data_IF_034195745934
#
_entry.id   IF_034195745934
#
_cell.length_a   1.000
_cell.length_b   1.000
_cell.length_c   1.000
_cell.angle_alpha   90.00
_cell.angle_beta   90.00
_cell.angle_gamma   90.00
#
_symmetry.space_group_name_H-M   'P 1'
#
loop_
_entity.id
_entity.type
_entity.pdbx_description
1 polymer ?
#
# COMPACT_ATOMS: atom_id res chain seq x y z
N UNK A 1 -20.78 -8.05 -10.31
CA UNK A 1 -20.34 -6.80 -10.12
C UNK A 1 -19.94 -6.28 -11.71
N UNK A 2 -19.89 -4.39 -11.63
CA UNK A 2 -20.26 -3.71 -12.64
C UNK A 2 -18.40 -3.81 -13.36
N UNK A 3 -18.43 -4.12 -14.63
CA UNK A 3 -16.77 -3.88 -14.85
C UNK A 3 -16.61 -2.93 -14.97
N UNK A 4 -14.76 -2.78 -14.22
CA UNK A 4 -13.93 -1.77 -14.70
C UNK A 4 -14.03 -1.34 -15.70
N UNK A 5 -14.51 0.36 -16.34
CA UNK A 5 -13.96 0.61 -17.68
C UNK A 5 -12.92 1.52 -17.74
N UNK A 6 -11.88 1.16 -18.89
CA UNK A 6 -10.63 2.20 -18.54
C UNK A 6 -10.50 3.09 -20.34
N UNK A 7 -10.47 3.94 -19.89
CA UNK A 7 -10.14 4.83 -20.46
C UNK A 7 -8.62 4.69 -21.12
N UNK A 8 -7.96 4.63 -22.20
CA UNK A 8 -6.64 4.90 -22.32
C UNK A 8 -6.46 6.21 -23.42
N UNK A 9 -5.43 6.81 -23.31
CA UNK A 9 -5.86 7.88 -24.06
C UNK A 9 -3.87 9.05 -24.11
N UNK A 10 -3.70 8.78 -25.57
CA UNK A 10 -2.65 9.81 -25.81
C UNK A 10 -2.72 10.98 -25.85
N UNK A 11 -2.84 12.29 -25.03
CA UNK A 11 -3.07 13.61 -25.07
C UNK A 11 -2.43 14.25 -25.92
N UNK A 12 -2.41 15.06 -27.11
CA UNK A 12 -1.44 16.07 -27.93
C UNK A 12 -0.72 15.09 -28.88
N UNK A 13 0.29 15.73 -28.98
CA UNK A 13 1.00 15.13 -30.51
C UNK A 13 1.89 14.22 -30.27
N UNK A 14 1.55 13.53 -29.20
CA UNK A 14 2.61 12.35 -29.02
C UNK A 14 2.30 11.13 -29.75
N UNK A 15 2.95 10.39 -30.80
CA UNK A 15 2.91 9.41 -31.38
C UNK A 15 3.46 8.43 -31.01
N UNK A 16 3.61 8.24 -29.88
CA UNK A 16 4.31 6.90 -28.81
C UNK A 16 3.47 6.05 -28.81
N UNK A 17 2.77 4.83 -29.07
CA UNK A 17 1.59 4.20 -29.00
C UNK A 17 2.13 2.68 -28.27
N UNK A 18 2.92 2.09 -28.74
CA UNK A 18 2.93 0.74 -27.88
C UNK A 18 3.12 0.64 -26.56
N UNK A 19 3.26 1.59 -25.90
CA UNK A 19 3.20 1.20 -24.00
C UNK A 19 1.61 1.50 -23.95
N UNK A 20 1.07 2.50 -24.41
CA UNK A 20 -0.09 2.52 -24.52
C UNK A 20 -0.90 1.19 -24.81
N UNK A 21 -0.75 0.61 -26.14
CA UNK A 21 -1.35 -0.75 -26.24
C UNK A 21 -0.86 -1.87 -25.61
N UNK A 22 0.52 -1.93 -25.01
CA UNK A 22 0.36 -2.88 -24.08
C UNK A 22 -0.53 -2.87 -22.83
N UNK A 23 -0.15 -1.55 -22.28
CA UNK A 23 -1.41 -1.40 -20.98
C UNK A 23 -2.70 -1.80 -21.22
N UNK A 24 -3.22 -1.52 -22.69
CA UNK A 24 -4.57 -1.40 -22.69
C UNK A 24 -5.04 -3.18 -23.64
N UNK A 25 -4.27 -3.99 -23.60
CA UNK A 25 -4.39 -5.81 -23.77
C UNK A 25 -3.88 -6.20 -22.16
N UNK A 26 -2.84 -5.93 -21.59
CA UNK A 26 -3.00 -6.03 -20.52
C UNK A 26 -3.90 -6.05 -19.36
N UNK A 27 -4.44 -4.66 -19.58
CA UNK A 27 -6.16 -4.45 -18.76
C UNK A 27 -7.21 -5.38 -18.71
N UNK A 28 -7.33 -5.48 -20.24
CA UNK A 28 -8.16 -7.01 -21.30
C UNK A 28 -7.89 -7.94 -20.80
N UNK A 29 -6.96 -8.26 -20.50
CA UNK A 29 -6.45 -9.85 -20.11
C UNK A 29 -7.21 -9.63 -18.07
N UNK A 30 -6.68 -8.81 -17.72
CA UNK A 30 -7.40 -8.76 -16.21
C UNK A 30 -8.99 -8.48 -16.03
N UNK A 31 -9.61 -8.35 -17.20
CA UNK A 31 -11.04 -8.55 -17.17
C UNK A 31 -11.67 -7.09 -17.14
N UNK A 32 -10.98 -5.95 -17.29
CA UNK A 32 -11.52 -4.88 -17.57
C UNK A 32 -11.76 -4.35 -18.76
N UNK A 33 -13.18 -3.57 -19.12
CA UNK A 33 -13.53 -3.11 -20.52
C UNK A 33 -12.63 -2.27 -20.80
N UNK A 34 -11.67 -2.00 -21.44
CA UNK A 34 -10.45 -0.80 -22.39
C UNK A 34 -11.11 -0.53 -23.63
N UNK A 35 -11.42 1.07 -23.38
CA UNK A 35 -11.53 1.80 -24.62
C UNK A 35 -9.95 2.57 -24.85
N UNK A 36 -9.66 2.43 -26.32
CA UNK A 36 -8.50 3.52 -26.81
C UNK A 36 -8.82 4.43 -27.30
N UNK A 37 -8.44 5.41 -27.03
CA UNK A 37 -9.30 6.93 -27.81
C UNK A 37 -7.86 7.45 -28.97
N UNK A 38 -6.88 6.46 -29.85
CA UNK A 38 -5.86 6.32 -30.34
C UNK A 38 -5.08 7.90 -30.03
N UNK A 39 -4.07 7.80 -31.21
CA UNK A 39 -3.55 8.94 -31.49
C UNK A 39 -3.78 10.52 -31.25
N UNK A 40 -3.49 11.77 -30.73
CA UNK A 40 -3.36 12.71 -31.11
C UNK A 40 -5.22 13.33 -30.51
N UNK A 41 -5.11 12.83 -29.24
CA UNK A 41 -6.33 13.44 -28.74
C UNK A 41 -6.15 14.74 -27.88
N UNK A 42 -7.35 15.89 -27.89
CA UNK A 42 -7.04 16.99 -27.36
C UNK A 42 -7.58 16.15 -25.75
N UNK A 43 -7.12 17.10 -24.56
CA UNK A 43 -7.79 16.65 -22.97
C UNK A 43 -9.15 16.99 -23.08
N UNK A 44 -9.85 17.97 -23.87
CA UNK A 44 -11.22 18.47 -23.92
C UNK A 44 -11.76 17.20 -24.46
N UNK A 45 -11.04 16.68 -25.40
CA UNK A 45 -11.64 15.04 -26.34
C UNK A 45 -11.45 14.16 -25.37
N UNK A 46 -10.65 13.87 -24.71
CA UNK A 46 -10.23 12.65 -23.84
C UNK A 46 -11.05 12.84 -22.88
N UNK A 47 -11.50 13.82 -22.11
CA UNK A 47 -12.65 14.23 -20.65
C UNK A 47 -14.10 13.56 -21.50
N UNK A 48 -14.31 14.26 -23.02
CA UNK A 48 -15.66 14.14 -23.33
C UNK A 48 -15.94 12.56 -24.28
N UNK A 49 -14.86 11.74 -24.28
CA UNK A 49 -15.23 10.71 -24.72
C UNK A 49 -14.98 10.03 -23.20
N UNK A 50 -14.14 10.23 -22.19
CA UNK A 50 -14.95 9.22 -20.70
C UNK A 50 -15.88 9.47 -20.13
N UNK A 51 -16.56 11.07 -20.69
CA UNK A 51 -17.37 11.03 -19.78
C UNK A 51 -18.60 9.98 -20.55
N UNK A 52 -18.67 10.33 -21.89
CA UNK A 52 -19.73 9.70 -22.75
C UNK A 52 -19.72 8.04 -22.47
N UNK A 53 -18.28 7.26 -22.80
CA UNK A 53 -18.35 6.40 -22.51
C UNK A 53 -18.65 5.73 -20.85
N UNK A 54 -18.76 6.77 -20.15
CA UNK A 54 -19.24 6.11 -18.79
C UNK A 54 -17.88 5.01 -17.79
N UNK A 55 -17.00 5.92 -18.05
CA UNK A 55 -15.84 4.92 -17.61
C UNK A 55 -15.21 5.56 -16.08
N UNK A 56 -14.96 4.40 -16.03
CA UNK A 56 -14.05 4.15 -13.84
C UNK A 56 -12.76 5.07 -14.17
N UNK A 57 -11.85 4.89 -15.27
CA UNK A 57 -10.41 5.43 -15.06
C UNK A 57 -10.11 6.02 -16.07
N UNK A 58 -9.53 7.28 -16.45
CA UNK A 58 -8.69 7.65 -17.51
C UNK A 58 -7.00 7.05 -17.55
N UNK A 59 -6.47 6.24 -18.15
CA UNK A 59 -5.06 6.22 -18.09
C UNK A 59 -4.12 7.18 -19.59
N UNK A 60 -3.49 8.15 -18.87
CA UNK A 60 -2.57 8.95 -20.07
C UNK A 60 -1.36 8.62 -20.12
N UNK A 61 -0.96 8.63 -21.37
CA UNK A 61 0.52 7.63 -21.91
C UNK A 61 1.16 9.22 -22.58
N UNK A 62 2.79 9.36 -22.13
CA UNK A 62 2.95 10.68 -21.95
C UNK A 62 4.90 10.29 -22.68
N UNK A 63 4.89 10.61 -23.58
CA UNK A 63 6.98 10.33 -24.02
C UNK A 63 7.15 11.40 -24.68
N UNK A 64 6.06 12.71 -25.25
CA UNK A 64 6.64 13.91 -25.43
C UNK A 64 7.35 15.22 -24.50
N UNK A 65 7.28 14.80 -23.06
CA UNK A 65 7.43 15.48 -21.96
C UNK A 65 6.42 16.73 -21.80
N UNK A 66 5.28 16.37 -22.63
CA UNK A 66 4.35 17.83 -21.69
C UNK A 66 3.02 17.61 -21.21
N UNK A 67 3.41 16.13 -20.15
CA UNK A 67 2.95 15.49 -19.29
C UNK A 67 3.00 16.67 -17.95
N UNK A 68 3.38 17.96 -17.56
CA UNK A 68 3.25 18.90 -16.62
C UNK A 68 2.28 19.92 -17.21
N UNK A 69 1.86 19.43 -18.56
CA UNK A 69 0.83 20.56 -19.36
C UNK A 69 -0.74 19.77 -19.51
N UNK A 70 -0.28 18.89 -19.95
CA UNK A 70 -1.34 17.65 -20.86
C UNK A 70 -2.49 17.13 -19.60
N UNK A 71 -1.61 16.75 -18.38
CA UNK A 71 -2.51 16.20 -17.42
C UNK A 71 -3.48 16.80 -16.36
N UNK A 72 -2.35 17.99 -16.12
CA UNK A 72 -3.92 19.05 -15.56
C UNK A 72 -4.59 19.60 -16.30
N UNK A 73 -4.59 20.01 -17.41
CA UNK A 73 -5.60 20.43 -18.21
C UNK A 73 -6.52 19.00 -18.29
N UNK A 74 -6.43 17.46 -18.62
CA UNK A 74 -7.42 16.82 -18.65
C UNK A 74 -8.11 16.54 -17.00
N UNK A 75 -7.48 17.44 -15.99
CA UNK A 75 -7.79 17.04 -14.68
C UNK A 75 -9.19 18.66 -14.33
N UNK A 76 -8.49 19.55 -15.29
CA UNK A 76 -9.31 20.99 -15.21
C UNK A 76 -10.34 20.55 -15.87
N UNK A 77 -10.75 20.17 -16.88
CA UNK A 77 -11.98 19.48 -18.02
C UNK A 77 -12.28 18.51 -16.81
N UNK A 78 -12.10 17.96 -16.18
CA UNK A 78 -12.66 16.57 -15.74
C UNK A 78 -13.56 17.69 -14.22
N UNK A 79 -13.34 18.40 -13.93
CA UNK A 79 -13.61 19.48 -13.13
C UNK A 79 -14.99 20.47 -13.62
N UNK A 80 -14.12 20.94 -14.20
CA UNK A 80 -15.59 21.57 -15.54
C UNK A 80 -16.81 20.85 -15.92
N UNK A 81 -16.20 19.68 -16.31
CA UNK A 81 -17.44 18.65 -16.75
C UNK A 81 -17.96 18.29 -15.06
N UNK A 82 -17.99 18.58 -14.09
CA UNK A 82 -18.28 17.71 -12.83
C UNK A 82 -17.81 16.04 -13.08
N UNK A 83 -16.88 15.69 -13.17
CA UNK A 83 -17.08 14.66 -13.49
C UNK A 83 -15.74 13.60 -12.79
N UNK A 84 -15.25 14.57 -11.66
CA UNK A 84 -13.82 14.34 -10.60
C UNK A 84 -13.78 12.99 -10.12
N UNK A 85 -15.25 12.42 -10.44
CA UNK A 85 -15.37 10.74 -9.61
C UNK A 85 -14.31 9.77 -10.70
N UNK A 86 -14.07 10.36 -11.84
CA UNK A 86 -12.97 9.36 -12.88
C UNK A 86 -11.34 9.37 -12.34
N UNK A 87 -11.30 8.16 -12.00
CA UNK A 87 -9.66 8.19 -11.42
C UNK A 87 -8.64 8.55 -12.99
N UNK A 88 -7.10 9.26 -12.27
CA UNK A 88 -6.74 9.52 -13.42
C UNK A 88 -5.34 8.73 -13.12
N UNK A 89 -4.67 8.23 -14.01
CA UNK A 89 -3.73 7.34 -13.88
C UNK A 89 -2.68 8.52 -14.96
N UNK A 90 -1.07 8.48 -15.20
CA UNK A 90 -0.42 8.64 -16.26
C UNK A 90 0.77 7.60 -16.12
N UNK A 91 1.34 7.65 -17.62
CA UNK A 91 2.95 7.10 -17.45
C UNK A 91 3.58 6.98 -18.76
N UNK A 92 4.80 6.50 -18.79
CA UNK A 92 5.32 7.17 -19.88
C UNK A 92 7.00 7.57 -19.32
N UNK A 93 7.72 8.30 -20.01
CA UNK A 93 8.65 8.80 -19.80
C UNK A 93 9.04 10.22 -19.14
N UNK A 94 8.18 9.87 -17.72
CA UNK A 94 8.01 11.23 -16.80
C UNK A 94 9.18 11.05 -15.79
N UNK A 95 10.09 12.27 -15.80
CA UNK A 95 11.01 13.08 -14.52
C UNK A 95 10.44 12.64 -13.12
N UNK A 96 11.68 12.06 -12.36
CA UNK A 96 10.85 11.94 -11.01
C UNK A 96 10.63 13.03 -9.93
N UNK A 97 11.35 14.46 -10.35
CA UNK A 97 10.65 15.51 -9.49
C UNK A 97 9.31 16.24 -10.56
N UNK A 98 8.96 15.85 -11.12
CA UNK A 98 7.52 15.58 -11.58
C UNK A 98 6.43 14.91 -11.12
N UNK A 99 6.88 13.83 -10.74
CA UNK A 99 5.44 12.53 -10.62
C UNK A 99 5.24 13.39 -9.56
N UNK A 100 6.14 13.60 -7.95
CA UNK A 100 5.20 14.87 -6.84
C UNK A 100 4.37 15.56 -7.45
N UNK A 101 4.71 16.69 -8.35
CA UNK A 101 4.32 17.73 -8.66
C UNK A 101 2.71 16.93 -9.42
N UNK A 102 2.57 15.96 -10.27
CA UNK A 102 1.63 15.73 -10.63
C UNK A 102 0.60 15.12 -9.90
N UNK A 103 0.98 14.31 -9.01
CA UNK A 103 0.18 13.81 -7.92
C UNK A 103 -0.26 14.43 -6.86
N UNK A 104 0.20 15.42 -6.60
CA UNK A 104 -0.26 16.82 -5.53
C UNK A 104 -1.52 17.81 -6.70
N UNK A 105 -1.46 17.80 -8.02
CA UNK A 105 -2.27 18.18 -8.19
C UNK A 105 -3.62 17.39 -8.66
N UNK A 106 -3.69 16.03 -8.21
CA UNK A 106 -4.70 15.19 -8.57
C UNK A 106 -4.54 13.77 -9.47
N UNK A 107 -3.39 13.84 -10.05
CA UNK A 107 -3.13 11.97 -11.12
C UNK A 107 -3.13 11.41 -9.50
N UNK A 108 -3.60 10.66 -9.38
CA UNK A 108 -4.02 8.89 -8.40
C UNK A 108 -2.88 8.45 -8.48
N UNK A 109 -1.97 8.46 -9.75
CA UNK A 109 -0.77 7.59 -9.64
C UNK A 109 -0.23 7.60 -11.25
N UNK A 110 1.55 8.09 -11.24
CA UNK A 110 2.27 7.82 -11.96
C UNK A 110 3.22 6.76 -12.33
N UNK A 111 2.75 5.61 -13.19
CA UNK A 111 3.78 4.59 -13.84
C UNK A 111 4.71 4.66 -14.94
N UNK A 112 6.23 4.67 -14.63
CA UNK A 112 7.58 4.66 -15.53
C UNK A 112 7.66 3.31 -16.11
N UNK A 113 8.58 3.28 -16.88
CA UNK A 113 9.03 2.18 -17.60
C UNK A 113 9.63 1.15 -16.80
N UNK A 114 9.39 0.09 -17.31
CA UNK A 114 9.61 -0.94 -16.73
C UNK A 114 8.47 -1.61 -15.26
N UNK A 115 7.57 -0.59 -15.04
CA UNK A 115 6.36 -1.50 -14.07
C UNK A 115 5.69 -2.45 -14.66
N UNK A 116 5.61 -3.50 -13.66
CA UNK A 116 4.91 -4.52 -14.20
C UNK A 116 3.30 -4.49 -14.44
N UNK A 117 3.18 -4.74 -15.61
CA UNK A 117 1.62 -4.64 -15.83
C UNK A 117 0.58 -5.02 -15.02
N UNK A 118 0.99 -6.39 -14.25
CA UNK A 118 -0.06 -6.62 -13.16
C UNK A 118 -0.31 -5.61 -11.64
N UNK A 119 0.91 -4.69 -11.65
CA UNK A 119 0.83 -3.70 -10.48
C UNK A 119 -0.11 -2.74 -10.94
N UNK A 120 -0.13 -2.33 -12.00
CA UNK A 120 -1.24 -1.16 -12.75
C UNK A 120 -2.82 -1.62 -12.74
N UNK A 121 -2.84 -3.37 -12.88
CA UNK A 121 -4.01 -3.96 -12.61
C UNK A 121 -4.58 -3.75 -11.44
N UNK A 122 -3.88 -4.23 -10.62
CA UNK A 122 -3.95 -4.51 -8.98
C UNK A 122 -4.11 -2.60 -8.84
N UNK A 123 -3.49 -1.52 -9.10
CA UNK A 123 -4.05 -0.99 -8.05
C UNK A 123 -5.11 -0.25 -9.08
N UNK A 124 -5.56 0.01 -10.13
CA UNK A 124 -7.16 0.25 -10.62
C UNK A 124 -8.18 -0.59 -10.13
N UNK A 125 -8.17 -1.91 -9.65
CA UNK A 125 -9.07 -2.34 -9.17
C UNK A 125 -9.56 -1.92 -7.53
N UNK A 126 -8.22 -1.76 -7.08
CA UNK A 126 -8.24 -1.64 -5.96
C UNK A 126 -8.92 0.50 -5.37
N UNK A 127 -8.18 0.85 -6.51
CA UNK A 127 -8.49 2.36 -6.62
C UNK A 127 -10.03 3.02 -7.32
N UNK A 128 -10.48 1.96 -8.04
CA UNK A 128 -11.92 1.95 -8.04
C UNK A 128 -13.07 1.50 -7.67
N UNK A 129 -12.24 0.07 -6.65
CA UNK A 129 -13.49 -0.31 -5.47
C UNK A 129 -13.55 0.94 -5.03
N UNK A 130 -12.13 1.67 -3.93
CA UNK A 130 -12.23 2.57 -3.03
C UNK A 130 -12.97 3.68 -3.29
N UNK A 131 -13.13 4.29 -4.93
CA UNK A 131 -14.59 5.55 -5.12
C UNK A 131 -15.56 4.93 -5.18
N UNK A 132 -15.74 3.09 -5.70
CA UNK A 132 -17.06 2.68 -5.60
C UNK A 132 -18.02 2.60 -4.55
N UNK A 133 -16.74 2.10 -3.28
CA UNK A 133 -17.15 1.69 -2.12
C UNK A 133 -17.32 3.17 -1.45
N UNK A 134 -17.19 4.35 -1.91
CA UNK A 134 -17.16 5.55 -0.94
C UNK A 134 -19.15 5.85 -1.36
N UNK A 135 -19.94 5.45 -2.20
CA UNK A 135 -20.98 5.41 -2.17
C UNK A 135 -21.74 4.82 -1.23
N UNK A 136 -21.38 3.88 -0.61
CA UNK A 136 -22.01 3.18 0.61
C UNK A 136 -20.92 2.93 1.65
N UNK A 137 -20.79 3.22 2.88
CA UNK A 137 -19.51 2.33 2.96
C UNK A 137 -19.78 1.09 3.78
N UNK A 138 -19.05 0.44 3.46
CA UNK A 138 -19.21 -1.46 2.81
C UNK A 138 -17.87 -1.97 3.62
N UNK A 139 -17.70 -1.41 4.32
CA UNK A 139 -16.93 -2.33 5.32
C UNK A 139 -15.72 -3.64 4.42
N UNK A 140 -14.84 -2.46 5.20
CA UNK A 140 -13.39 -3.56 5.28
C UNK A 140 -12.62 -3.85 3.96
N UNK A 141 -11.44 -3.38 3.05
CA UNK A 141 -10.65 -4.32 2.34
C UNK A 141 -10.28 -5.82 2.68
N UNK A 142 -9.85 -6.65 2.56
CA UNK A 142 -9.12 -7.73 2.99
C UNK A 142 -7.85 -7.08 3.34
N UNK A 143 -6.94 -8.00 4.06
CA UNK A 143 -5.66 -7.70 5.04
C UNK A 143 -4.74 -7.10 3.60
N UNK A 144 -3.64 -6.77 3.14
CA UNK A 144 -2.88 -6.95 2.44
C UNK A 144 -1.73 -7.48 2.22
N UNK A 145 -1.42 -8.57 2.96
CA UNK A 145 -0.36 -9.52 3.77
C UNK A 145 -0.44 -9.83 5.37
N UNK A 146 0.41 -10.56 5.60
CA UNK A 146 1.03 -10.88 7.04
C UNK A 146 2.37 -9.29 6.31
N UNK A 147 2.06 -8.64 7.99
CA UNK A 147 3.12 -7.92 8.16
C UNK A 147 4.70 -8.62 8.50
N UNK A 148 4.26 -8.92 9.90
CA UNK A 148 5.28 -9.68 10.16
C UNK A 148 4.33 -11.03 11.18
N UNK A 149 5.67 -11.85 11.53
CA UNK A 149 5.03 -13.11 12.74
C UNK A 149 6.16 -12.65 13.85
N UNK A 150 5.26 -12.32 14.79
CA UNK A 150 6.38 -12.90 16.44
C UNK A 150 6.98 -13.54 16.77
N UNK A 151 7.83 -14.00 16.80
CA UNK A 151 8.73 -14.91 17.81
C UNK A 151 9.47 -14.78 18.81
N UNK A 152 8.37 -15.04 19.92
CA UNK A 152 9.27 -15.21 21.18
C UNK A 152 10.24 -15.98 21.58
N UNK A 153 11.59 -15.08 21.93
CA UNK A 153 12.77 -16.01 21.86
C UNK A 153 13.67 -15.78 23.36
N UNK A 154 14.40 -16.47 23.66
CA UNK A 154 15.04 -15.74 24.61
C UNK A 154 16.62 -14.85 24.55
N UNK A 155 17.06 -15.28 23.36
CA UNK A 155 17.67 -14.43 22.69
C UNK A 155 18.06 -14.18 21.41
N UNK A 156 17.61 -13.08 20.91
CA UNK A 156 17.77 -12.22 20.10
C UNK A 156 19.65 -13.19 19.13
N UNK A 157 20.43 -13.00 19.53
CA UNK A 157 21.25 -13.28 19.03
C UNK A 157 21.58 -14.99 18.69
N UNK A 158 21.24 -15.70 19.76
CA UNK A 158 21.03 -17.32 19.34
C UNK A 158 20.27 -17.39 18.61
N UNK A 159 19.25 -16.63 18.26
CA UNK A 159 17.94 -16.73 17.32
C UNK A 159 18.31 -16.79 15.54
N UNK A 160 18.80 -15.29 15.59
CA UNK A 160 19.71 -14.25 14.73
C UNK A 160 20.74 -15.45 13.88
N UNK A 161 21.73 -15.84 14.62
CA UNK A 161 22.76 -16.83 14.38
C UNK A 161 22.06 -17.93 13.88
N UNK A 162 20.93 -18.68 14.33
CA UNK A 162 20.33 -19.79 13.88
C UNK A 162 19.75 -19.65 12.01
N UNK A 163 18.87 -18.66 12.15
CA UNK A 163 18.75 -18.06 10.57
C UNK A 163 19.51 -17.98 9.86
N UNK A 164 20.28 -16.97 10.46
CA UNK A 164 21.77 -16.91 9.24
C UNK A 164 22.70 -17.99 8.82
N UNK A 165 22.66 -19.17 9.64
CA UNK A 165 23.59 -19.97 9.40
C UNK A 165 22.80 -21.09 8.32
N UNK A 166 21.70 -21.20 8.77
CA UNK A 166 20.45 -22.62 8.13
C UNK A 166 20.05 -22.07 6.99
N UNK A 167 19.39 -20.75 6.91
CA UNK A 167 18.72 -20.39 6.11
C UNK A 167 19.27 -18.79 5.28
N UNK A 168 20.17 -18.29 6.00
CA UNK A 168 20.81 -17.18 4.63
C UNK A 168 20.51 -15.82 4.92
N UNK A 169 19.77 -15.61 5.90
CA UNK A 169 19.25 -14.48 6.25
C UNK A 169 19.84 -13.53 7.60
N UNK A 170 19.52 -12.53 6.75
CA UNK A 170 19.90 -11.71 8.21
C UNK A 170 19.29 -10.63 8.69
N UNK A 171 19.18 -10.85 10.55
CA UNK A 171 18.37 -9.86 11.22
C UNK A 171 19.01 -8.59 11.25
N UNK A 172 18.22 -7.48 11.36
CA UNK A 172 18.00 -6.60 11.04
C UNK A 172 18.94 -5.96 12.63
N UNK A 173 19.53 -4.20 13.31
CA UNK A 173 19.79 -3.97 14.47
C UNK A 173 18.63 -4.48 15.14
N UNK A 174 19.26 -5.02 16.17
CA UNK A 174 18.41 -4.83 17.82
C UNK A 174 18.20 -3.56 18.39
N UNK A 175 16.96 -3.68 18.44
CA UNK A 175 16.63 -1.91 19.56
C UNK A 175 15.66 -2.28 20.23
N UNK A 176 16.13 -1.67 21.04
CA UNK A 176 14.84 -1.68 22.99
C UNK A 176 13.59 -0.60 22.73
N UNK A 177 12.71 -1.37 23.19
CA UNK A 177 11.50 -1.24 23.36
C UNK A 177 10.98 -1.35 24.63
N UNK A 178 11.27 -0.29 26.07
CA UNK A 178 11.21 -0.57 26.81
C UNK A 178 9.70 -0.26 27.98
N UNK A 179 9.02 0.68 26.92
CA UNK A 179 7.85 0.06 27.51
C UNK A 179 7.14 -0.74 27.09
N UNK A 180 7.37 -1.97 26.58
CA UNK A 180 6.63 -3.08 26.31
C UNK A 180 7.97 -4.38 26.73
N UNK A 181 8.85 -3.86 27.12
CA UNK A 181 9.32 -4.44 27.94
C UNK A 181 10.68 -5.60 27.40
N UNK A 182 10.61 -5.09 25.99
CA UNK A 182 11.20 -6.29 25.00
C UNK A 182 12.39 -5.30 24.20
N UNK A 183 13.15 -6.20 23.56
CA UNK A 183 13.87 -6.15 22.63
C UNK A 183 13.93 -6.15 21.29
N UNK A 184 13.80 -5.92 20.49
CA UNK A 184 13.22 -6.55 19.05
C UNK A 184 14.23 -6.43 18.14
N UNK A 185 14.20 -7.65 17.19
CA UNK A 185 15.04 -7.47 15.89
C UNK A 185 14.18 -8.12 14.84
N UNK A 186 14.37 -7.95 13.32
CA UNK A 186 13.36 -7.99 12.20
C UNK A 186 14.85 -8.87 11.55
N UNK A 187 13.94 -10.30 10.94
CA UNK A 187 14.52 -11.06 9.69
C UNK A 187 13.48 -10.99 8.15
N UNK A 188 13.87 -9.94 7.11
CA UNK A 188 13.15 -10.00 6.48
C UNK A 188 13.01 -11.12 5.69
N UNK A 189 11.62 -11.36 5.28
CA UNK A 189 11.86 -12.83 4.65
C UNK A 189 10.87 -12.63 3.60
N UNK A 190 11.23 -12.69 2.33
CA UNK A 190 10.22 -11.96 1.12
C UNK A 190 9.16 -10.93 0.93
N UNK A 191 7.67 -11.88 1.60
CA UNK A 191 6.88 -10.51 1.73
C UNK A 191 6.15 -10.62 3.16
N UNK A 192 7.00 -10.56 3.73
CA UNK A 192 6.41 -10.82 5.65
C UNK A 192 8.22 -10.75 5.90
N UNK A 193 8.15 -10.70 7.15
CA UNK A 193 9.03 -10.65 8.66
C UNK A 193 8.92 -11.22 9.56
N UNK A 194 10.05 -11.97 10.29
CA UNK A 194 10.15 -12.54 11.29
C UNK A 194 10.47 -11.24 12.37
N UNK A 195 9.77 -11.57 13.43
CA UNK A 195 9.74 -10.31 14.47
C UNK A 195 10.63 -10.79 15.87
N UNK A 196 11.47 -10.92 16.22
CA UNK A 196 12.40 -12.18 17.31
C UNK A 196 12.00 -10.58 18.34
N UNK A 197 11.73 -11.38 19.65
CA UNK A 197 10.97 -10.72 20.53
C UNK A 197 11.73 -10.97 21.56
N UNK A 198 12.72 -10.57 21.93
CA UNK A 198 13.42 -10.97 23.86
C UNK A 198 13.30 -10.08 24.67
N UNK A 199 12.67 -10.84 25.90
CA UNK A 199 12.42 -10.03 27.05
C UNK A 199 13.64 -9.16 27.97
N UNK A 200 13.36 -8.12 28.17
CA UNK A 200 14.33 -7.30 28.78
C UNK A 200 13.90 -7.73 30.07
N UNK A 201 13.69 -8.25 30.94
CA UNK A 201 13.32 -8.91 32.01
C UNK A 201 12.22 -9.91 32.34
N UNK A 202 12.19 -10.20 33.60
CA UNK A 202 11.04 -11.30 34.42
C UNK A 202 9.94 -10.56 34.46
N UNK A 203 9.84 -8.95 34.33
CA UNK A 203 8.36 -8.59 34.24
C UNK A 203 7.55 -8.38 32.88
N UNK A 204 8.59 -8.62 31.92
CA UNK A 204 8.13 -8.90 30.35
C UNK A 204 7.11 -9.54 30.23
N UNK A 205 5.99 -9.39 29.34
CA UNK A 205 5.17 -10.13 28.47
C UNK A 205 5.45 -11.32 28.09
N UNK A 206 6.29 -11.35 27.42
CA UNK A 206 7.61 -12.27 26.55
C UNK A 206 7.93 -13.14 27.26
N UNK A 207 8.66 -12.66 28.37
CA UNK A 207 9.41 -13.41 29.50
C UNK A 207 8.32 -14.29 29.99
N UNK A 208 7.09 -13.97 30.57
CA UNK A 208 6.16 -15.16 30.83
C UNK A 208 5.55 -15.71 29.83
N UNK A 209 5.15 -15.43 28.66
CA UNK A 209 4.94 -16.38 27.82
C UNK A 209 5.99 -17.98 27.32
N UNK A 210 7.09 -17.28 27.30
CA UNK A 210 8.12 -18.56 27.22
C UNK A 210 8.03 -19.10 28.60
N UNK A 211 8.17 -18.55 29.57
CA UNK A 211 7.97 -19.91 30.86
C UNK A 211 6.55 -20.49 30.76
N UNK A 212 5.44 -19.82 30.30
CA UNK A 212 4.29 -20.94 29.91
C UNK A 212 4.17 -21.76 28.62
N UNK A 213 4.75 -21.04 28.02
CA UNK A 213 4.85 -21.96 26.49
C UNK A 213 5.98 -22.55 25.59
N UNK A 214 7.02 -21.97 26.45
CA UNK A 214 8.34 -21.90 25.72
C UNK A 214 8.48 -20.68 24.62
N UNK A 215 9.63 -20.77 24.23
CA UNK A 215 10.01 -19.87 22.64
C UNK A 215 9.35 -20.48 21.92
N UNK A 216 9.11 -19.38 20.43
CA UNK A 216 8.17 -19.68 19.92
C UNK A 216 7.18 -18.63 19.40
N UNK A 217 6.15 -19.22 18.30
CA UNK A 217 5.05 -18.29 17.67
C UNK A 217 4.59 -17.53 18.62
N UNK A 218 4.35 -16.11 18.73
CA UNK A 218 3.76 -14.95 19.43
C UNK A 218 2.49 -14.82 19.42
N UNK A 219 2.55 -14.27 17.75
CA UNK A 219 1.13 -13.68 17.32
C UNK A 219 1.63 -13.73 15.63
N UNK A 220 0.45 -13.36 15.22
CA UNK A 220 0.49 -13.05 13.84
C UNK A 220 0.27 -11.84 13.17
N UNK A 221 0.88 -11.22 12.29
CA UNK A 221 0.44 -9.23 11.98
C UNK A 221 -0.08 -9.16 11.10
N UNK A 222 -1.37 -8.64 10.61
CA UNK A 222 -1.55 -8.44 9.67
C UNK A 222 -1.85 -6.61 9.08
N UNK A 223 -1.35 -7.03 7.90
CA UNK A 223 -1.23 -5.45 7.18
C UNK A 223 -2.33 -5.33 6.96
N UNK A 224 -3.17 -4.23 7.43
CA UNK A 224 -4.52 -3.37 7.48
C UNK A 224 -4.39 -1.91 7.11
N UNK A 225 -5.62 -1.21 6.11
CA UNK A 225 -5.77 -0.16 5.69
C UNK A 225 -6.79 0.47 7.08
N UNK A 226 -6.74 1.69 7.18
CA UNK A 226 -7.82 2.10 8.00
C UNK A 226 -8.04 1.57 9.12
N UNK A 227 -7.19 1.38 10.08
CA UNK A 227 -7.07 0.78 11.40
C UNK A 227 -8.58 1.00 12.18
N UNK A 228 -8.33 2.13 12.48
CA UNK A 228 -9.48 2.81 13.31
C UNK A 228 -11.20 2.35 12.90
N UNK A 229 -11.25 2.41 11.46
CA UNK A 229 -12.41 2.63 10.83
C UNK A 229 -12.49 0.47 11.33
N UNK A 230 -12.04 -0.26 10.96
CA UNK A 230 -11.61 -1.89 11.35
C UNK A 230 -11.76 -2.35 12.81
N UNK A 231 -11.53 -1.58 13.93
CA UNK A 231 -11.87 -1.58 15.12
C UNK A 231 -12.86 -1.24 15.37
N UNK A 232 -13.51 -0.61 15.06
CA UNK A 232 -14.78 0.08 15.34
C UNK A 232 -15.76 -0.96 14.93
N UNK A 233 -15.90 -1.53 13.89
CA UNK A 233 -16.22 -2.33 12.95
C UNK A 233 -16.43 -4.10 13.43
N UNK A 234 -15.23 -4.18 14.24
CA UNK A 234 -14.61 -5.64 14.87
C UNK A 234 -15.84 -5.37 16.25
N UNK A 235 -15.47 -4.38 17.11
CA UNK A 235 -16.28 -4.04 18.14
C UNK A 235 -17.97 -4.49 17.72
N UNK A 236 -18.51 -3.71 16.90
CA UNK A 236 -20.03 -3.56 16.54
C UNK A 236 -20.26 -5.30 16.39
N UNK A 237 -19.10 -6.29 15.52
CA UNK A 237 -19.79 -7.65 15.26
C UNK A 237 -19.35 -7.92 16.55
N UNK A 238 -19.16 -7.54 17.51
CA UNK A 238 -18.86 -8.29 19.18
C UNK A 238 -17.42 -9.04 19.31
N UNK A 239 -16.49 -8.88 18.03
CA UNK A 239 -14.97 -9.39 18.04
C UNK A 239 -14.54 -8.47 19.52
N UNK A 240 -14.43 -9.63 20.06
CA UNK A 240 -13.16 -9.25 21.58
C UNK A 240 -11.85 -8.53 21.32
N UNK A 241 -11.56 -7.29 21.58
CA UNK A 241 -10.20 -6.67 21.26
C UNK A 241 -9.55 -6.74 22.47
N UNK A 242 -8.54 -6.99 22.55
CA UNK A 242 -7.33 -6.20 23.52
C UNK A 242 -7.20 -4.67 23.60
N UNK A 243 -6.93 -4.32 22.39
CA UNK A 243 -7.01 -2.86 22.11
C UNK A 243 -7.76 -2.26 21.22
N UNK A 244 -8.47 -1.41 21.85
CA UNK A 244 -9.81 -0.52 21.40
C UNK A 244 -9.63 0.44 20.75
N UNK A 245 -8.40 0.70 20.82
CA UNK A 245 -8.01 2.12 20.05
C UNK A 245 -6.22 1.91 19.66
N UNK A 246 -5.86 2.02 17.99
CA UNK A 246 -4.71 1.81 17.74
C UNK A 246 -3.67 2.39 19.10
N UNK A 247 -2.58 1.57 18.80
CA UNK A 247 -1.09 2.27 19.75
C UNK A 247 -0.24 2.50 19.04
N UNK A 248 0.87 2.92 19.19
CA UNK A 248 2.10 2.88 17.88
C UNK A 248 2.90 1.35 18.93
N UNK A 249 3.46 1.17 17.91
CA UNK A 249 4.32 -0.10 17.41
C UNK A 249 5.92 0.09 17.53
N UNK A 250 6.77 -1.12 17.75
CA UNK A 250 7.94 -0.90 17.45
C UNK A 250 8.79 -0.33 16.73
N UNK A 251 8.10 -0.14 15.43
CA UNK A 251 8.82 0.66 14.02
C UNK A 251 8.01 1.98 14.20
N UNK A 252 7.13 2.33 15.16
CA UNK A 252 6.29 3.10 15.01
C UNK A 252 5.07 3.58 14.22
N UNK A 253 4.38 1.72 13.55
CA UNK A 253 3.02 2.23 12.91
C UNK A 253 1.88 2.25 14.22
N UNK A 254 1.15 2.42 13.27
CA UNK A 254 -0.43 2.06 14.15
C UNK A 254 -0.69 0.35 13.87
N UNK A 255 -0.74 0.16 15.70
CA UNK A 255 -0.99 -1.33 15.73
C UNK A 255 -2.37 -1.03 17.01
N UNK A 256 -2.75 -2.47 16.61
CA UNK A 256 -3.41 -3.13 17.72
C UNK A 256 -3.74 -4.30 17.60
N UNK A 257 -3.89 -5.35 19.00
CA UNK A 257 -4.08 -6.66 19.39
C UNK A 257 -5.69 -6.98 19.38
N UNK A 258 -5.94 -7.57 18.72
CA UNK A 258 -7.26 -9.05 18.84
C UNK A 258 -6.96 -9.79 20.51
N UNK A 259 -8.10 -9.88 21.11
CA UNK A 259 -7.95 -10.81 21.61
C UNK A 259 -7.75 -12.42 21.62
N UNK A 260 -7.34 -13.28 22.24
CA UNK A 260 -6.72 -14.47 21.67
C UNK A 260 -8.50 -15.65 21.35
N UNK A 261 -8.88 -15.01 22.44
CA UNK A 261 -10.31 -15.87 22.41
C UNK A 261 -10.99 -15.30 21.50
N UNK A 262 -10.85 -14.44 20.51
CA UNK A 262 -11.83 -14.03 19.45
C UNK A 262 -11.23 -14.63 18.07
N UNK A 263 -9.99 -15.09 17.68
CA UNK A 263 -9.92 -15.35 16.82
C UNK A 263 -8.89 -17.05 16.92
N UNK A 264 -9.72 -18.14 17.63
CA UNK A 264 -9.46 -19.20 17.88
C UNK A 264 -8.30 -19.47 18.79
N UNK A 265 -7.64 -18.76 19.69
CA UNK A 265 -6.41 -18.97 20.82
C UNK A 265 -5.50 -18.51 19.68
N UNK A 266 -5.50 -17.79 18.55
CA UNK A 266 -4.40 -16.93 17.77
C UNK A 266 -4.33 -15.63 18.35
N UNK A 267 -3.32 -14.93 18.73
CA UNK A 267 -2.73 -13.83 19.12
C UNK A 267 -2.59 -12.82 17.95
N UNK A 268 -3.98 -12.08 17.08
CA UNK A 268 -3.75 -11.37 16.30
C UNK A 268 -3.60 -9.97 16.00
N UNK A 269 -2.44 -9.33 15.43
CA UNK A 269 -2.10 -8.29 15.42
C UNK A 269 -2.47 -7.52 13.89
N UNK A 270 -3.17 -6.27 14.27
CA UNK A 270 -3.66 -5.36 12.51
C UNK A 270 -2.22 -4.37 12.95
N UNK A 271 -1.78 -3.71 11.99
CA UNK A 271 -0.75 -3.01 11.47
C UNK A 271 -0.88 -2.19 10.52
N UNK A 272 -1.12 -0.75 10.54
CA UNK A 272 -1.26 -0.26 9.67
C UNK A 272 -0.51 0.95 9.52
N UNK A 273 -0.07 1.02 8.59
CA UNK A 273 1.36 1.52 8.03
C UNK A 273 0.82 3.04 7.30
N UNK A 274 -0.27 3.27 7.18
CA UNK A 274 -0.71 5.13 7.08
C UNK A 274 0.89 5.89 7.18
N UNK A 275 1.28 6.00 6.60
CA UNK A 275 1.93 7.66 6.83
C UNK A 275 1.42 8.74 7.09
N UNK A 276 1.75 8.93 8.43
CA UNK A 276 1.54 10.24 9.03
C UNK A 276 1.42 10.96 8.04
N UNK A 277 -0.05 11.86 7.77
CA UNK A 277 -0.34 13.09 7.07
C UNK A 277 0.59 14.13 7.09
N UNK A 278 1.59 14.35 6.30
CA UNK A 278 3.16 15.18 6.57
C UNK A 278 2.74 16.49 6.96
N UNK A 279 2.85 16.33 8.81
CA UNK A 279 2.89 17.81 9.25
C UNK A 279 4.47 18.62 8.96
N UNK A 280 4.22 19.22 7.69
CA UNK A 280 4.91 20.38 7.37
C UNK A 280 5.92 20.35 8.53
N UNK A 281 7.24 20.00 8.09
CA UNK A 281 8.72 20.28 8.91
C UNK A 281 9.99 19.92 8.27
N UNK A 282 10.41 20.92 8.02
CA UNK A 282 11.75 20.51 7.47
C UNK A 282 12.99 19.50 8.49
N UNK A 283 13.62 18.78 8.18
CA UNK A 283 14.78 18.61 8.40
C UNK A 283 15.19 17.19 7.23
N UNK A 284 16.03 17.58 5.90
CA UNK A 284 17.94 17.57 6.28
C UNK A 284 18.25 15.98 6.49
N UNK A 285 18.94 15.86 5.14
CA UNK A 285 19.93 14.77 5.30
C UNK A 285 19.65 13.60 5.76
N UNK A 286 19.93 12.28 4.61
CA UNK A 286 21.30 12.23 3.22
C UNK A 286 21.28 11.02 3.36
N UNK A 287 20.93 9.77 2.57
CA UNK A 287 21.92 8.62 2.73
C UNK A 287 22.20 8.22 1.23
N UNK A 288 22.92 8.41 1.00
CA UNK A 288 23.51 7.44 -0.66
C UNK A 288 23.73 6.32 -0.59
N UNK A 289 23.28 5.48 -1.05
CA UNK A 289 23.24 4.21 -1.32
C UNK A 289 24.40 3.87 -2.38
N UNK A 290 25.76 3.55 -2.05
CA UNK A 290 26.69 3.13 -3.37
C UNK A 290 26.54 1.49 -3.47
N UNK A 291 26.61 1.22 -4.44
CA UNK A 291 25.95 0.17 -5.12
C UNK A 291 27.68 -0.76 -5.33
N UNK A 292 28.14 -1.67 -4.30
CA UNK A 292 28.75 -2.96 -5.51
C UNK A 292 27.83 -3.81 -4.87
#
# INVERSE_FOLDING_TARGET
>A
MKKIRVLIAKPGLDGHDRGALVISQALRDAGMEVIYTGLRQSPQQIVQAAVQEDVDVIGLSSLSGAHNVLFPQVLDNLHTAGAEDILVFGGGVIPKEDIAVLEDKGVDKIFTPGTPTSVISAFIERAVRQTRDSGEADVLTPPAGIDHIGLAVKSIDEAADFYQRHFHVTAGETFSVPEQGVNVAFIPLGNARLELLEPLDEQSLIHRFIEKRGEGLHHVALAVSGIEARLLQLQKEGVRLIDEKPRRGAEGDDIAFLHPAAAFGTLIELVDDEEPAAETGERADGYVRKNQ
#
